data_IF_140401873181
#
_entry.id   IF_140401873181
#
_cell.length_a   1.000
_cell.length_b   1.000
_cell.length_c   1.000
_cell.angle_alpha   90.00
_cell.angle_beta   90.00
_cell.angle_gamma   90.00
#
_symmetry.space_group_name_H-M   'P 1'
#
loop_
_entity.id
_entity.type
_entity.pdbx_description
1 polymer ?
#
# COMPACT_ATOMS: atom_id res chain seq x y z
N UNK A 1 33.66 49.39 19.38
CA UNK A 1 34.70 49.36 19.05
C UNK A 1 34.43 47.44 19.40
N UNK A 2 35.26 46.81 18.18
CA UNK A 2 35.27 45.77 18.36
C UNK A 2 35.41 44.80 19.02
N UNK A 3 34.95 43.74 19.45
CA UNK A 3 35.21 42.18 20.22
C UNK A 3 35.23 41.43 19.17
N UNK A 4 36.28 40.58 18.30
CA UNK A 4 36.09 39.16 17.56
C UNK A 4 36.00 37.70 18.53
N UNK A 5 35.32 37.14 18.01
CA UNK A 5 35.30 35.97 16.70
C UNK A 5 34.67 34.56 17.01
N UNK A 6 33.76 33.71 16.57
CA UNK A 6 34.07 32.48 16.30
C UNK A 6 34.17 31.21 17.37
N UNK A 7 32.34 30.91 17.16
CA UNK A 7 32.09 29.53 16.97
C UNK A 7 31.18 28.68 16.11
N UNK A 8 31.42 27.70 15.97
CA UNK A 8 31.67 26.92 14.33
C UNK A 8 30.45 25.77 14.76
N UNK A 9 29.59 25.68 13.52
CA UNK A 9 28.37 24.59 13.75
C UNK A 9 27.41 24.10 14.68
N UNK A 10 26.19 24.30 14.36
CA UNK A 10 25.47 22.55 13.72
C UNK A 10 24.44 22.59 13.13
N UNK A 11 23.95 21.75 11.97
CA UNK A 11 23.06 21.84 11.23
C UNK A 11 22.37 20.80 11.93
N UNK A 12 21.21 21.03 12.42
CA UNK A 12 20.08 20.26 13.55
C UNK A 12 18.97 19.57 12.47
N UNK A 13 18.87 18.61 12.04
CA UNK A 13 18.11 17.70 11.14
C UNK A 13 17.25 17.65 12.06
N UNK A 14 15.97 18.45 11.33
CA UNK A 14 14.29 17.85 11.23
C UNK A 14 14.19 16.91 11.47
N UNK A 15 14.30 16.06 12.61
CA UNK A 15 13.73 14.34 12.68
C UNK A 15 12.12 14.78 12.66
N UNK A 16 11.75 14.09 11.42
CA UNK A 16 10.42 13.85 11.18
C UNK A 16 10.36 12.10 11.89
N UNK A 17 10.02 12.05 13.10
CA UNK A 17 9.48 10.65 13.76
C UNK A 17 8.50 9.92 12.76
N UNK A 18 8.95 9.39 11.95
CA UNK A 18 8.07 8.41 11.03
C UNK A 18 7.10 7.31 11.95
N UNK A 19 6.00 7.64 12.89
CA UNK A 19 5.87 6.58 13.54
C UNK A 19 5.43 5.38 12.74
N UNK A 20 6.32 4.37 12.55
CA UNK A 20 6.02 2.89 11.63
C UNK A 20 5.50 2.19 12.52
N UNK A 21 4.18 2.00 12.29
CA UNK A 21 3.07 1.38 12.89
C UNK A 21 3.22 -0.06 11.92
N UNK A 22 3.88 -1.01 12.44
CA UNK A 22 4.10 -2.03 11.53
C UNK A 22 3.39 -3.10 12.06
N UNK A 23 2.23 -3.34 11.90
CA UNK A 23 1.30 -4.26 12.86
C UNK A 23 1.37 -5.68 11.71
N UNK A 24 2.39 -6.84 11.90
CA UNK A 24 2.14 -8.32 11.16
C UNK A 24 1.04 -8.61 11.94
N UNK A 25 -0.06 -9.08 11.26
CA UNK A 25 -0.89 -10.11 11.77
C UNK A 25 -0.61 -11.34 11.08
N UNK A 26 -0.05 -12.68 12.37
CA UNK A 26 -0.30 -13.68 12.20
C UNK A 26 -2.05 -14.04 11.52
N UNK A 27 -2.36 -14.98 10.91
CA UNK A 27 -4.00 -15.61 10.25
C UNK A 27 -3.35 -17.17 10.60
N UNK A 28 -4.45 -17.82 11.24
CA UNK A 28 -4.29 -19.13 11.08
C UNK A 28 -4.71 -19.82 9.86
N UNK A 29 -3.66 -19.88 8.99
CA UNK A 29 -3.80 -20.22 7.70
C UNK A 29 -1.86 -20.21 6.79
N UNK A 30 -2.35 -20.51 5.58
CA UNK A 30 -1.24 -19.92 4.75
C UNK A 30 -1.16 -18.94 4.02
N UNK A 31 -1.73 -17.81 5.09
CA UNK A 31 -1.90 -16.12 4.38
C UNK A 31 -0.90 -15.08 5.19
N UNK A 32 -0.25 -14.52 4.62
CA UNK A 32 0.50 -13.38 5.52
C UNK A 32 -0.29 -12.20 5.33
N UNK A 33 -0.72 -11.32 5.67
CA UNK A 33 -0.45 -9.98 5.86
C UNK A 33 0.10 -8.96 6.16
N UNK A 34 0.46 -8.15 5.28
CA UNK A 34 1.47 -6.87 6.43
C UNK A 34 0.87 -5.65 5.44
N UNK A 35 0.55 -4.52 6.72
CA UNK A 35 0.28 -3.54 6.61
C UNK A 35 1.23 -2.66 7.13
N UNK A 36 1.70 -1.38 6.54
CA UNK A 36 2.71 -0.42 6.83
C UNK A 36 2.22 0.89 6.20
N UNK A 37 1.75 1.80 7.20
CA UNK A 37 1.26 2.82 7.07
C UNK A 37 2.38 3.66 7.82
N UNK A 38 2.43 4.94 6.96
CA UNK A 38 3.47 6.20 7.01
C UNK A 38 2.66 7.65 7.07
N UNK A 39 3.28 8.85 7.41
CA UNK A 39 2.27 10.05 6.76
C UNK A 39 2.06 9.55 5.72
N UNK A 40 2.80 9.60 4.71
CA UNK A 40 2.68 9.81 3.52
C UNK A 40 1.87 8.29 2.49
N UNK A 41 2.14 7.27 3.08
CA UNK A 41 1.68 6.11 1.94
C UNK A 41 1.35 5.12 3.28
N UNK A 42 -0.03 4.51 2.27
CA UNK A 42 -0.28 3.60 3.18
C UNK A 42 -0.01 1.69 1.79
N UNK A 43 0.97 0.95 2.47
CA UNK A 43 1.02 -0.09 1.68
C UNK A 43 0.58 -1.43 2.25
N UNK A 44 -0.27 -2.53 1.65
CA UNK A 44 -0.85 -3.64 1.69
C UNK A 44 0.17 -4.87 0.95
N UNK A 45 0.38 -5.30 1.73
CA UNK A 45 1.19 -7.22 0.67
C UNK A 45 0.38 -7.88 1.55
N UNK A 46 -0.29 -9.11 0.84
CA UNK A 46 -1.46 -9.93 1.17
C UNK A 46 -0.06 -11.76 0.51
N UNK A 47 0.31 -12.50 1.57
CA UNK A 47 0.67 -13.70 0.44
C UNK A 47 -0.45 -14.91 1.03
N UNK A 48 -0.83 -15.44 -0.26
CA UNK A 48 -1.98 -15.96 -0.14
C UNK A 48 -1.60 -17.26 -0.42
N UNK A 49 -2.16 -18.67 -1.02
CA UNK A 49 -2.17 -19.56 -1.39
C UNK A 49 -2.20 -19.84 -3.26
N UNK A 50 -1.41 -20.27 -4.09
CA UNK A 50 -1.63 -19.62 -5.48
C UNK A 50 -2.77 -20.20 -6.52
N UNK A 51 -3.75 -21.06 -5.94
CA UNK A 51 -4.86 -21.78 -6.33
C UNK A 51 -6.06 -20.32 -6.04
N UNK A 52 -5.58 -19.48 -5.17
CA UNK A 52 -6.69 -18.14 -4.68
C UNK A 52 -6.17 -16.87 -6.18
N UNK A 53 -5.54 -17.32 -6.70
CA UNK A 53 -5.14 -15.52 -7.37
C UNK A 53 -5.95 -15.36 -8.10
N UNK A 54 -6.86 -16.36 -9.05
CA UNK A 54 -7.43 -16.05 -9.64
C UNK A 54 -8.91 -15.13 -9.13
N UNK A 55 -9.23 -15.52 -7.69
CA UNK A 55 -10.44 -15.04 -7.19
C UNK A 55 -9.81 -13.74 -6.49
N UNK A 56 -8.99 -13.79 -6.05
CA UNK A 56 -8.01 -12.14 -6.07
C UNK A 56 -7.98 -10.78 -6.89
N UNK A 57 -7.74 -11.73 -7.90
CA UNK A 57 -7.43 -10.52 -8.97
C UNK A 57 -9.30 -10.39 -9.68
N UNK A 58 -9.79 -11.29 -9.95
CA UNK A 58 -11.25 -11.38 -9.95
C UNK A 58 -11.96 -10.10 -9.02
N UNK A 59 -11.86 -10.33 -7.49
CA UNK A 59 -12.13 -9.05 -6.71
C UNK A 59 -11.36 -7.75 -7.04
N UNK A 60 -10.10 -7.29 -7.42
CA UNK A 60 -9.59 -6.21 -7.79
C UNK A 60 -10.39 -5.77 -8.73
N UNK A 61 -10.47 -6.65 -10.13
CA UNK A 61 -11.04 -6.27 -11.11
C UNK A 61 -12.01 -5.58 -10.96
N UNK A 62 -13.19 -6.45 -10.40
CA UNK A 62 -14.09 -5.74 -9.87
C UNK A 62 -14.05 -4.22 -9.19
N UNK A 63 -13.68 -4.43 -7.70
CA UNK A 63 -13.30 -2.99 -6.58
C UNK A 63 -13.21 -2.15 -7.98
N UNK A 64 -12.18 -2.47 -8.79
CA UNK A 64 -11.50 -0.92 -9.73
C UNK A 64 -12.62 -0.70 -10.74
N UNK A 65 -13.67 -1.77 -11.43
CA UNK A 65 -14.47 -1.75 -12.50
C UNK A 65 -13.86 -1.85 -13.70
N UNK A 66 -12.36 -2.57 -13.61
CA UNK A 66 -11.87 -2.74 -14.93
C UNK A 66 -11.43 -3.99 -15.13
N UNK A 67 -12.34 -5.28 -15.42
CA UNK A 67 -11.90 -6.36 -15.99
C UNK A 67 -9.72 -6.86 -16.22
N UNK A 68 -9.66 -6.18 -17.05
CA UNK A 68 -8.49 -6.35 -17.57
C UNK A 68 -6.96 -5.58 -17.20
N UNK A 69 -6.75 -5.62 -15.93
CA UNK A 69 -5.97 -5.15 -15.11
C UNK A 69 -4.45 -6.00 -15.32
N UNK A 70 -5.26 -7.28 -14.75
CA UNK A 70 -3.70 -8.30 -14.30
C UNK A 70 -4.02 -9.14 -15.76
N UNK A 71 -3.27 -8.72 -17.00
CA UNK A 71 -2.63 -9.60 -17.99
C UNK A 71 -1.37 -10.26 -17.77
N UNK A 72 -1.41 -11.61 -17.60
CA UNK A 72 -0.15 -12.51 -17.98
C UNK A 72 1.36 -12.10 -18.46
N UNK A 73 1.27 -10.77 -19.51
CA UNK A 73 2.02 -10.11 -20.22
C UNK A 73 2.97 -9.48 -19.25
N UNK A 74 2.31 -8.93 -18.04
CA UNK A 74 2.79 -7.98 -16.83
C UNK A 74 2.55 -7.97 -16.06
N UNK A 75 4.03 -8.40 -15.21
CA UNK A 75 4.39 -8.37 -13.74
C UNK A 75 5.15 -7.21 -12.86
N UNK A 76 4.35 -6.29 -14.44
CA UNK A 76 4.64 -4.88 -13.51
C UNK A 76 3.68 -4.31 -12.50
N UNK A 77 4.37 -3.43 -11.87
CA UNK A 77 2.94 -2.39 -11.16
C UNK A 77 1.85 -1.46 -11.81
N UNK A 78 1.11 -2.20 -11.63
CA UNK A 78 -0.33 -0.97 -12.45
C UNK A 78 -0.73 -0.18 -11.88
N UNK A 79 -0.65 1.26 -11.70
CA UNK A 79 -1.37 2.71 -11.17
C UNK A 79 -2.44 2.22 -11.62
N UNK A 80 -3.43 2.58 -10.90
CA UNK A 80 -5.09 2.68 -11.14
C UNK A 80 -5.47 3.83 -10.86
N UNK A 81 -6.51 4.39 -11.55
CA UNK A 81 -7.25 5.56 -11.44
C UNK A 81 -8.60 5.37 -11.62
N UNK A 82 -9.23 5.34 -10.18
CA UNK A 82 -10.84 5.45 -10.09
C UNK A 82 -11.67 6.41 -10.87
N UNK A 83 -12.94 6.83 -10.82
CA UNK A 83 -13.62 7.44 -11.69
C UNK A 83 -13.40 8.73 -10.62
N UNK A 84 -13.55 8.81 -9.33
CA UNK A 84 -13.22 9.97 -8.09
C UNK A 84 -11.85 10.04 -8.30
N UNK A 85 -11.20 9.82 -9.41
CA UNK A 85 -9.86 10.76 -9.04
C UNK A 85 -8.77 10.07 -8.41
N UNK A 86 -9.44 9.00 -7.31
CA UNK A 86 -8.13 7.91 -6.45
C UNK A 86 -7.26 6.96 -7.53
N UNK A 87 -6.34 7.65 -6.96
CA UNK A 87 -4.77 6.60 -7.77
C UNK A 87 -3.98 6.30 -6.38
N UNK A 88 -3.87 5.12 -7.11
CA UNK A 88 -3.01 3.91 -6.08
C UNK A 88 -2.44 2.77 -7.22
N UNK A 89 -1.11 2.11 -7.06
CA UNK A 89 -0.54 0.74 -7.89
C UNK A 89 -0.91 -0.02 -6.92
N UNK A 90 -1.00 -1.02 -7.93
CA UNK A 90 -1.12 -2.22 -7.39
C UNK A 90 -0.59 -3.61 -8.25
N UNK A 91 0.64 -4.56 -7.77
CA UNK A 91 0.75 -5.80 -8.17
C UNK A 91 0.36 -6.80 -7.77
N UNK A 92 -0.06 -7.38 -8.92
CA UNK A 92 -0.40 -9.16 -8.32
C UNK A 92 0.58 -9.74 -9.00
N UNK A 93 0.86 -11.42 -8.40
CA UNK A 93 1.84 -12.05 -8.80
C UNK A 93 1.10 -13.51 -8.26
N UNK A 94 1.43 -14.78 -9.07
CA UNK A 94 0.41 -15.88 -7.95
C UNK A 94 1.05 -16.03 -6.75
N UNK A 95 -0.01 -15.87 -5.91
CA UNK A 95 0.42 -16.52 -4.27
C UNK A 95 0.54 -15.21 -3.49
N UNK A 96 0.09 -13.93 -4.20
CA UNK A 96 1.25 -12.32 -3.70
C UNK A 96 0.46 -11.24 -4.21
N UNK A 97 -0.17 -10.47 -3.62
CA UNK A 97 -1.02 -8.86 -3.79
C UNK A 97 -0.59 -7.62 -3.04
N UNK A 98 0.27 -7.03 -3.89
CA UNK A 98 0.49 -5.43 -2.84
C UNK A 98 -0.12 -4.60 -3.28
N UNK A 99 -0.44 -3.73 -2.50
CA UNK A 99 -1.05 -2.17 -2.64
C UNK A 99 -0.46 -1.34 -2.27
N UNK A 100 0.29 -0.15 -2.99
CA UNK A 100 0.30 1.18 -2.58
C UNK A 100 -0.41 2.45 -3.00
N UNK A 101 -0.73 2.67 -1.84
CA UNK A 101 -1.43 4.30 -1.81
C UNK A 101 -0.63 5.29 -1.22
N UNK A 102 -1.14 6.41 -2.45
CA UNK A 102 -0.02 7.84 -1.76
C UNK A 102 -0.68 8.40 -0.97
N UNK A 103 -0.93 9.39 0.12
CA UNK A 103 -2.02 9.54 0.64
C UNK A 103 -1.93 11.43 0.56
N UNK A 104 -0.68 11.62 0.03
CA UNK A 104 -0.43 13.12 -0.27
C UNK A 104 -0.90 13.08 -1.48
N UNK A 105 -1.16 12.13 -2.31
CA UNK A 105 -2.33 12.25 -3.48
C UNK A 105 -3.24 12.39 -3.38
N UNK A 106 -3.96 11.76 -2.23
CA UNK A 106 -5.51 11.21 -2.31
C UNK A 106 -6.19 11.56 -1.53
N UNK A 107 -7.62 11.66 -1.13
CA UNK A 107 -8.00 11.83 -0.13
C UNK A 107 -8.03 11.25 1.37
N UNK A 108 -8.74 11.30 2.32
CA UNK A 108 -8.63 10.50 3.22
C UNK A 108 -10.26 9.64 3.17
N UNK A 109 -11.29 9.82 2.56
CA UNK A 109 -12.32 9.08 2.45
C UNK A 109 -11.73 7.83 1.04
N UNK A 110 -10.49 8.20 0.21
CA UNK A 110 -10.13 7.41 -0.47
C UNK A 110 -8.88 6.12 0.00
N UNK A 111 -8.75 6.80 1.24
CA UNK A 111 -7.86 5.82 1.74
C UNK A 111 -8.26 5.04 2.62
N UNK A 112 -10.07 5.37 3.50
CA UNK A 112 -10.79 4.39 4.04
C UNK A 112 -11.27 3.64 3.09
N UNK A 113 -11.60 3.70 1.86
CA UNK A 113 -11.88 2.78 0.56
C UNK A 113 -11.12 1.85 0.26
N UNK A 114 -9.82 2.42 0.09
CA UNK A 114 -8.52 1.12 0.01
C UNK A 114 -8.24 0.62 1.06
N UNK A 115 -8.26 0.94 2.22
CA UNK A 115 -8.39 -0.21 3.29
C UNK A 115 -9.29 -1.56 3.47
N UNK A 116 -10.69 -0.85 3.00
CA UNK A 116 -11.39 -2.18 3.47
C UNK A 116 -10.91 -3.29 1.91
N UNK A 117 -10.41 -3.13 1.30
CA UNK A 117 -9.92 -4.53 0.28
C UNK A 117 -8.71 -5.48 1.12
N UNK A 118 -8.08 -5.01 2.25
CA UNK A 118 -8.02 -5.99 3.79
C UNK A 118 -8.87 -7.16 4.25
N UNK A 119 -9.99 -6.03 4.11
CA UNK A 119 -10.94 -6.79 4.96
C UNK A 119 -11.85 -7.84 3.81
N UNK A 120 -12.21 -7.29 2.53
CA UNK A 120 -13.09 -8.20 1.51
C UNK A 120 -12.01 -9.49 0.42
N UNK A 121 -10.98 -9.10 1.03
CA UNK A 121 -9.87 -10.58 0.71
C UNK A 121 -10.09 -11.48 1.67
N UNK A 122 -10.24 -11.10 3.26
CA UNK A 122 -10.07 -12.26 4.10
C UNK A 122 -11.28 -13.24 3.50
N UNK A 123 -12.17 -13.30 3.57
CA UNK A 123 -13.36 -14.59 3.29
C UNK A 123 -12.51 -15.62 1.76
N UNK A 124 -12.04 -14.64 0.82
CA UNK A 124 -11.61 -15.29 -0.34
C UNK A 124 -10.46 -16.25 -0.17
N UNK A 125 -8.94 -15.59 0.54
CA UNK A 125 -7.98 -16.25 0.92
C UNK A 125 -7.84 -16.72 2.15
N UNK A 126 -9.18 -17.10 2.96
CA UNK A 126 -9.27 -17.84 4.31
C UNK A 126 -9.29 -19.48 4.01
#
# INVERSE_FOLDING_TARGET
>A
MKTNSFYTKILVFLLCPGFIYSGCKNFSGNRTVIVSETSDKYQLAIDYNKDKTDSVEHYISSFVGQDAIFKPEHPSAINITMADKTTFNVKSTPGEFRLTFDKSKNSKTALDRVKRINEDLKPIIN
#
